data_IF_879267352333
#
_entry.id   IF_879267352333
#
_cell.length_a   1.000
_cell.length_b   1.000
_cell.length_c   1.000
_cell.angle_alpha   90.00
_cell.angle_beta   90.00
_cell.angle_gamma   90.00
#
_symmetry.space_group_name_H-M   'P 1'
#
loop_
_entity.id
_entity.type
_entity.pdbx_description
1 polymer ?
#
# COMPACT_ATOMS: atom_id res chain seq x y z
N UNK A 1 40.61 -27.17 -0.48
CA UNK A 1 39.24 -27.10 -1.06
C UNK A 1 38.34 -26.47 -0.24
N UNK A 2 37.52 -25.39 -1.06
CA UNK A 2 36.65 -24.32 0.09
C UNK A 2 35.16 -24.53 -0.78
N UNK A 3 34.57 -24.50 0.13
CA UNK A 3 32.84 -24.25 0.06
C UNK A 3 32.11 -22.70 0.44
N UNK A 4 31.77 -22.48 -0.79
CA UNK A 4 30.92 -21.38 -0.65
C UNK A 4 29.19 -21.28 -0.40
N UNK A 5 28.62 -21.53 0.57
CA UNK A 5 27.38 -21.17 0.56
C UNK A 5 26.34 -19.93 0.17
N UNK A 6 25.50 -19.56 -0.98
CA UNK A 6 25.32 -18.85 -1.82
C UNK A 6 23.67 -18.74 -1.42
N UNK A 7 23.41 -19.36 -0.47
CA UNK A 7 21.83 -19.38 0.09
C UNK A 7 20.83 -18.61 -0.16
N UNK A 8 20.82 -17.53 -0.72
CA UNK A 8 20.26 -16.17 -0.49
C UNK A 8 19.74 -15.72 0.45
N UNK A 9 17.82 -15.57 0.42
CA UNK A 9 17.15 -14.59 1.48
C UNK A 9 16.04 -15.05 1.73
N UNK A 10 15.43 -14.53 2.99
CA UNK A 10 13.92 -15.31 3.11
C UNK A 10 13.30 -13.66 3.01
N UNK A 11 12.45 -13.71 2.69
CA UNK A 11 11.88 -12.62 2.59
C UNK A 11 11.01 -12.34 3.75
N UNK A 12 11.02 -11.18 4.12
CA UNK A 12 10.35 -10.77 5.57
C UNK A 12 9.40 -9.27 4.82
N UNK A 13 8.07 -10.06 5.00
CA UNK A 13 6.91 -8.96 4.36
C UNK A 13 6.78 -8.11 5.76
N UNK A 14 7.29 -7.00 5.00
CA UNK A 14 6.41 -5.72 6.19
C UNK A 14 7.59 -5.56 7.33
N UNK A 15 8.76 -6.66 7.65
CA UNK A 15 9.65 -6.50 8.72
C UNK A 15 9.04 -7.66 10.09
N UNK A 16 7.92 -8.10 8.89
CA UNK A 16 8.01 -9.53 10.39
C UNK A 16 6.94 -8.78 11.76
N UNK A 17 6.46 -7.29 11.57
CA UNK A 17 5.67 -6.49 12.33
C UNK A 17 4.24 -6.86 12.57
N UNK A 18 3.97 -7.17 13.60
CA UNK A 18 2.36 -7.33 13.78
C UNK A 18 1.71 -6.26 13.44
N UNK A 19 0.70 -6.04 12.85
CA UNK A 19 0.06 -4.65 12.68
C UNK A 19 -1.48 -5.37 13.16
N UNK A 20 -2.47 -4.57 13.98
CA UNK A 20 -3.67 -4.39 14.04
C UNK A 20 -4.35 -3.01 14.06
N UNK A 21 -6.07 -3.12 13.36
CA UNK A 21 -6.63 -2.01 13.58
C UNK A 21 -7.55 -2.52 14.71
N UNK A 22 -7.82 -1.76 15.61
CA UNK A 22 -8.92 -1.96 16.70
C UNK A 22 -8.70 -3.03 17.51
N UNK A 23 -7.49 -3.76 17.71
CA UNK A 23 -7.36 -5.25 17.96
C UNK A 23 -7.79 -6.17 16.96
N UNK A 24 -7.90 -5.76 15.84
CA UNK A 24 -8.00 -6.92 14.79
C UNK A 24 -7.00 -6.96 13.79
N UNK A 25 -6.25 -8.07 13.81
CA UNK A 25 -4.57 -8.10 12.90
C UNK A 25 -4.94 -7.86 12.09
N UNK A 26 -3.95 -7.27 10.77
CA UNK A 26 -4.32 -6.84 9.02
C UNK A 26 -3.85 -8.09 8.86
N UNK A 27 -4.36 -8.78 7.71
CA UNK A 27 -3.87 -9.53 6.62
C UNK A 27 -3.75 -8.83 5.36
N UNK A 28 -2.60 -8.53 5.37
CA UNK A 28 -1.90 -7.63 3.98
C UNK A 28 -2.56 -8.10 2.33
N UNK A 29 -2.44 -9.89 2.53
CA UNK A 29 -2.90 -10.58 1.29
C UNK A 29 -4.23 -10.08 0.40
N UNK A 30 -4.89 -9.60 1.63
CA UNK A 30 -6.42 -9.38 1.58
C UNK A 30 -6.34 -8.10 0.85
N UNK A 31 -5.75 -6.98 0.98
CA UNK A 31 -5.70 -5.48 0.74
C UNK A 31 -5.00 -5.48 -0.82
N UNK A 32 -5.69 -4.21 -1.35
CA UNK A 32 -4.45 -3.96 -2.22
C UNK A 32 -3.88 -2.72 -2.25
N UNK A 33 -2.89 -2.51 -3.00
CA UNK A 33 -1.74 -1.67 -2.72
C UNK A 33 -1.95 -0.01 -3.44
N UNK A 34 -2.36 0.73 -2.86
CA UNK A 34 -2.55 2.39 -3.12
C UNK A 34 -1.48 2.62 -3.41
N UNK A 35 -1.06 3.03 -4.89
CA UNK A 35 0.44 3.95 -5.35
C UNK A 35 1.70 3.00 -4.67
N UNK A 36 1.24 1.91 -4.70
CA UNK A 36 2.40 1.48 -4.38
C UNK A 36 3.09 1.27 -2.80
N UNK A 37 2.48 1.73 -2.40
CA UNK A 37 2.86 2.53 -0.69
C UNK A 37 1.87 2.48 0.18
N UNK A 38 0.93 2.54 0.41
CA UNK A 38 -0.48 2.60 0.91
C UNK A 38 -1.31 0.82 0.84
N UNK A 39 -1.80 0.67 1.48
CA UNK A 39 -2.67 -0.34 1.83
C UNK A 39 -4.31 -0.53 1.91
N UNK A 40 -5.23 -0.99 1.13
CA UNK A 40 -6.78 -0.06 1.52
C UNK A 40 -7.42 -0.79 2.65
N UNK A 41 -7.53 0.19 3.44
CA UNK A 41 -8.20 -0.22 4.47
C UNK A 41 -7.67 -0.50 5.85
N UNK A 42 -6.15 -0.15 5.45
CA UNK A 42 -5.37 0.60 6.25
C UNK A 42 -4.61 2.07 6.62
N UNK A 43 -4.83 2.31 7.57
CA UNK A 43 -4.81 3.58 8.26
C UNK A 43 -3.49 4.25 8.24
N UNK A 44 -2.93 5.31 7.46
CA UNK A 44 -1.80 6.12 8.35
C UNK A 44 -0.53 5.09 8.42
N UNK A 45 -0.42 4.37 7.42
CA UNK A 45 0.51 3.34 6.93
C UNK A 45 1.25 3.61 5.63
N UNK A 46 2.24 4.19 5.60
CA UNK A 46 3.17 3.86 4.40
C UNK A 46 4.21 2.75 4.29
N UNK A 47 4.69 2.38 3.53
CA UNK A 47 5.45 0.92 2.74
C UNK A 47 6.40 1.20 1.60
N UNK A 48 7.47 0.85 1.48
CA UNK A 48 9.04 1.83 0.83
C UNK A 48 9.21 0.17 0.36
N UNK A 49 8.64 -0.31 -1.41
CA UNK A 49 9.19 -1.49 -1.41
C UNK A 49 9.98 -1.03 -2.56
N UNK A 50 11.32 -1.54 -3.05
CA UNK A 50 12.00 -1.06 -4.30
C UNK A 50 11.73 -1.35 -5.77
N UNK A 51 11.67 -1.02 -6.59
CA UNK A 51 11.75 -1.81 -8.07
C UNK A 51 12.99 -3.01 -8.57
N UNK A 52 12.52 -3.71 -8.85
CA UNK A 52 12.60 -4.92 -9.42
C UNK A 52 13.80 -4.75 -10.15
N UNK A 53 13.09 -4.08 -11.20
CA UNK A 53 14.34 -3.92 -12.42
C UNK A 53 14.83 -2.20 -12.29
N UNK A 54 14.76 -1.77 -11.46
CA UNK A 54 15.52 -0.23 -11.11
C UNK A 54 16.12 -0.21 -9.77
N UNK A 55 16.94 1.04 -9.44
CA UNK A 55 17.13 1.17 -7.90
C UNK A 55 16.28 1.20 -6.98
N UNK A 56 16.45 0.51 -5.96
CA UNK A 56 14.99 0.80 -4.45
C UNK A 56 15.44 1.94 -4.01
N UNK A 57 16.65 3.03 -4.04
CA UNK A 57 16.58 4.02 -3.57
C UNK A 57 15.44 5.45 -4.25
N UNK A 58 15.51 4.90 -5.32
CA UNK A 58 14.20 5.44 -6.80
C UNK A 58 13.31 5.27 -6.07
N UNK A 59 12.37 4.35 -5.03
CA UNK A 59 11.04 4.79 -4.65
C UNK A 59 11.23 5.03 -3.36
N UNK A 60 12.56 4.56 -2.90
CA UNK A 60 12.30 5.33 -1.32
C UNK A 60 12.54 6.64 -1.25
N UNK A 61 13.16 7.16 -2.41
CA UNK A 61 12.71 8.67 -2.43
C UNK A 61 11.79 9.51 -2.40
N UNK A 62 10.75 8.60 -3.62
CA UNK A 62 9.02 8.64 -3.85
C UNK A 62 8.20 8.54 -2.52
N UNK A 63 8.75 7.63 -1.89
CA UNK A 63 7.78 7.17 -1.20
C UNK A 63 7.99 8.17 0.19
N UNK A 64 9.31 8.60 0.54
CA UNK A 64 9.44 9.80 1.47
C UNK A 64 8.71 11.09 1.06
N UNK A 65 8.81 11.22 -0.07
CA UNK A 65 8.11 12.77 -0.66
C UNK A 65 6.89 12.54 -0.28
N UNK A 66 5.81 11.32 -0.95
CA UNK A 66 5.18 10.93 -1.03
C UNK A 66 4.66 11.19 0.78
N UNK A 67 4.94 10.44 1.63
CA UNK A 67 4.56 10.95 3.01
C UNK A 67 4.93 11.85 3.44
N UNK A 68 5.60 12.97 3.09
CA UNK A 68 5.78 14.61 3.64
C UNK A 68 4.27 15.20 2.83
N UNK A 69 3.47 14.67 1.47
CA UNK A 69 2.92 15.84 0.80
C UNK A 69 1.81 14.94 1.59
N UNK A 70 1.86 14.10 1.86
CA UNK A 70 0.33 13.17 2.48
C UNK A 70 0.17 14.04 4.41
N UNK A 71 1.23 14.58 4.68
CA UNK A 71 0.92 14.51 6.06
C UNK A 71 0.83 16.66 6.37
N UNK A 72 1.34 16.67 5.40
CA UNK A 72 1.55 18.29 5.18
C UNK A 72 -0.15 18.40 4.48
N UNK A 73 -0.70 18.11 3.67
CA UNK A 73 -2.34 17.68 3.43
C UNK A 73 -3.03 17.87 4.73
N UNK A 74 -2.81 16.17 5.37
CA UNK A 74 -3.58 15.89 6.72
C UNK A 74 -3.85 16.99 7.79
N UNK A 75 -2.51 18.23 7.86
CA UNK A 75 -2.09 19.20 8.85
C UNK A 75 -3.24 20.35 8.23
N UNK A 76 -3.26 20.55 6.79
CA UNK A 76 -3.76 21.59 5.91
C UNK A 76 -4.95 21.37 6.54
N UNK A 77 -5.90 20.60 6.24
CA UNK A 77 -7.19 20.13 6.49
C UNK A 77 -7.59 19.44 8.40
N UNK A 78 -6.62 19.75 9.05
CA UNK A 78 -6.70 19.22 10.19
C UNK A 78 -7.37 17.95 10.18
N UNK A 79 -7.21 17.32 9.40
CA UNK A 79 -6.92 15.51 9.83
C UNK A 79 -6.25 14.52 10.18
N UNK A 80 -6.36 13.50 11.52
CA UNK A 80 -5.72 12.84 11.67
C UNK A 80 -5.43 11.55 11.15
N UNK A 81 -6.14 10.88 10.33
CA UNK A 81 -5.95 9.77 9.35
C UNK A 81 -6.67 9.86 8.36
N UNK A 82 -5.66 9.34 7.66
CA UNK A 82 -5.77 9.23 6.06
C UNK A 82 -5.95 7.30 5.66
N UNK A 83 -6.79 7.13 5.09
CA UNK A 83 -7.26 5.84 4.31
C UNK A 83 -7.47 5.55 3.39
N UNK A 84 -6.38 5.26 2.63
CA UNK A 84 -7.13 4.72 0.89
C UNK A 84 -8.11 3.71 1.00
N UNK A 85 -9.24 4.18 0.28
CA UNK A 85 -10.37 3.06 0.48
C UNK A 85 -10.96 3.12 -1.48
N UNK A 86 -11.47 1.85 -1.67
CA UNK A 86 -11.61 1.06 -3.10
C UNK A 86 -13.16 2.25 -3.14
N UNK A 87 -13.39 2.86 -4.69
CA UNK A 87 -14.76 3.21 -4.54
C UNK A 87 -15.73 2.16 -5.12
N UNK A 88 -16.83 2.85 -5.50
CA UNK A 88 -17.85 1.80 -5.36
C UNK A 88 -17.54 0.78 -6.82
N UNK A 89 -17.04 1.41 -7.83
CA UNK A 89 -16.63 1.01 -9.11
C UNK A 89 -16.05 -0.27 -8.78
N UNK A 90 -14.52 0.28 -8.19
CA UNK A 90 -13.89 -0.72 -8.00
C UNK A 90 -14.00 -2.25 -6.47
N UNK A 91 -15.01 -1.87 -6.27
CA UNK A 91 -15.13 -3.15 -5.24
C UNK A 91 -14.76 -4.56 -5.47
N UNK A 92 -15.33 -5.01 -6.93
CA UNK A 92 -14.90 -5.46 -7.71
C UNK A 92 -13.57 -6.28 -8.63
N UNK A 93 -12.63 -4.93 -8.60
CA UNK A 93 -11.59 -5.27 -9.35
C UNK A 93 -10.75 -6.72 -8.93
N UNK A 94 -10.37 -7.21 -9.77
CA UNK A 94 -9.47 -8.44 -9.88
C UNK A 94 -8.05 -7.93 -9.42
N UNK A 95 -7.99 -8.92 -8.34
CA UNK A 95 -6.49 -8.75 -7.63
C UNK A 95 -5.68 -9.57 -8.29
N UNK A 96 -3.91 -9.08 -8.81
CA UNK A 96 -3.31 -9.83 -8.87
C UNK A 96 -2.15 -9.62 -8.05
N UNK A 97 -0.71 -10.61 -8.19
CA UNK A 97 0.19 -11.32 -7.64
C UNK A 97 0.88 -9.75 -7.31
N UNK A 98 1.80 -9.59 -6.36
CA UNK A 98 2.50 -7.65 -6.26
C UNK A 98 3.47 -7.53 -7.13
N UNK A 99 4.39 -9.02 -7.68
CA UNK A 99 4.95 -8.80 -8.52
C UNK A 99 4.51 -9.82 -9.65
N UNK A 100 4.39 -9.44 -11.09
CA UNK A 100 3.51 -10.49 -12.24
C UNK A 100 4.99 -10.62 -12.70
N UNK A 101 5.22 -12.42 -12.64
CA UNK A 101 6.75 -13.14 -13.86
C UNK A 101 7.93 -12.89 -12.86
N UNK A 102 7.87 -13.03 -12.02
CA UNK A 102 9.68 -12.93 -11.58
C UNK A 102 9.96 -14.00 -11.00
N UNK A 103 11.06 -14.92 -11.39
CA UNK A 103 11.75 -16.09 -11.19
C UNK A 103 12.33 -16.45 -9.81
N UNK A 104 12.39 -15.29 -9.26
CA UNK A 104 13.44 -15.33 -8.10
C UNK A 104 12.56 -16.09 -6.56
N UNK A 105 13.19 -17.06 -6.48
CA UNK A 105 12.36 -17.69 -5.74
C UNK A 105 11.83 -17.59 -4.10
N UNK A 106 12.83 -16.56 -3.72
CA UNK A 106 12.83 -16.03 -2.18
C UNK A 106 11.21 -15.08 -2.31
N UNK A 107 10.86 -14.57 -3.52
CA UNK A 107 9.85 -13.61 -3.71
C UNK A 107 8.39 -14.35 -3.50
N UNK A 108 8.63 -15.61 -4.30
CA UNK A 108 7.91 -16.40 -5.09
C UNK A 108 7.12 -17.34 -3.59
N UNK A 109 8.05 -17.49 -2.80
CA UNK A 109 7.67 -18.70 -1.56
C UNK A 109 6.82 -17.76 -0.43
N UNK A 110 6.86 -15.95 -0.54
CA UNK A 110 6.30 -15.33 0.13
C UNK A 110 4.75 -14.24 -0.58
N UNK A 111 5.08 -14.54 -2.21
CA UNK A 111 4.10 -13.58 -2.73
C UNK A 111 2.97 -13.71 -2.19
N UNK A 112 2.04 -15.03 -1.33
CA UNK A 112 0.50 -15.16 -1.36
C UNK A 112 0.65 -14.42 0.19
N UNK A 113 1.62 -13.48 0.64
CA UNK A 113 1.70 -13.12 2.05
C UNK A 113 1.50 -10.94 1.37
N UNK A 114 1.57 -10.95 0.65
CA UNK A 114 2.34 -9.73 -0.40
C UNK A 114 0.60 -8.85 -0.48
N UNK A 115 0.56 -7.48 -0.54
CA UNK A 115 -0.91 -6.77 -0.86
C UNK A 115 -1.12 -7.23 -2.28
N UNK A 116 -2.39 -7.53 -2.73
CA UNK A 116 -2.46 -7.22 -4.38
C UNK A 116 -2.52 -5.75 -5.18
N UNK A 117 -1.79 -6.13 -6.11
CA UNK A 117 -2.16 -5.11 -7.29
C UNK A 117 -3.59 -5.03 -7.84
N UNK A 118 -4.12 -3.98 -8.35
CA UNK A 118 -5.42 -4.41 -9.49
C UNK A 118 -5.14 -3.87 -10.52
N UNK A 119 -5.80 -3.89 -11.81
CA UNK A 119 -6.12 -3.30 -13.26
C UNK A 119 -5.73 -2.37 -13.74
N UNK A 120 -6.07 -1.28 -12.54
CA UNK A 120 -5.91 0.20 -12.87
C UNK A 120 -5.79 0.91 -12.22
N UNK A 121 -5.11 2.36 -11.95
CA UNK A 121 -4.18 3.33 -11.20
C UNK A 121 -5.85 3.64 -10.36
N UNK A 122 -5.35 3.94 -9.03
CA UNK A 122 -4.21 3.99 -8.51
C UNK A 122 -3.33 2.68 -7.61
N UNK A 123 -4.12 1.44 -7.75
CA UNK A 123 -3.91 0.37 -7.31
C UNK A 123 -2.82 -0.55 -8.09
N UNK A 124 -2.09 -0.48 -8.60
CA UNK A 124 -1.02 -0.96 -9.65
C UNK A 124 0.01 -0.62 -9.22
N UNK A 125 1.14 -1.97 -9.27
CA UNK A 125 2.14 -1.94 -9.24
C UNK A 125 3.42 -1.60 -10.33
N UNK A 126 3.58 -0.52 -10.67
CA UNK A 126 4.11 -0.12 -12.04
C UNK A 126 5.15 -0.85 -12.67
N UNK A 127 5.98 -0.88 -11.40
CA UNK A 127 7.46 -0.93 -11.95
C UNK A 127 7.89 0.23 -12.71
N UNK A 128 7.32 1.08 -12.67
CA UNK A 128 7.83 2.37 -14.12
C UNK A 128 7.98 3.81 -13.05
N UNK A 129 9.54 3.78 -12.77
CA UNK A 129 9.63 4.90 -12.07
C UNK A 129 9.15 6.28 -12.70
N UNK A 130 9.38 6.47 -14.28
CA UNK A 130 8.86 7.72 -14.56
C UNK A 130 7.52 8.46 -14.35
N UNK A 131 6.67 6.98 -14.46
CA UNK A 131 5.42 6.79 -14.05
C UNK A 131 5.04 7.48 -12.84
N UNK A 132 5.76 6.68 -11.97
CA UNK A 132 5.59 6.66 -10.40
C UNK A 132 5.72 8.11 -9.98
N UNK A 133 6.94 9.01 -10.01
CA UNK A 133 7.57 10.29 -10.33
C UNK A 133 6.30 10.83 -10.58
N UNK A 134 5.54 11.13 -11.63
CA UNK A 134 4.58 12.13 -11.98
C UNK A 134 3.03 11.58 -11.47
N UNK A 135 3.00 10.36 -11.33
CA UNK A 135 2.32 10.00 -10.36
C UNK A 135 2.21 11.34 -8.76
N UNK A 136 2.99 10.69 -8.42
CA UNK A 136 3.61 10.98 -6.78
C UNK A 136 3.78 11.67 -6.28
N UNK A 137 4.51 13.19 -7.69
CA UNK A 137 4.87 14.47 -7.53
C UNK A 137 4.13 15.06 -8.06
N UNK A 138 2.83 15.22 -8.36
CA UNK A 138 2.36 15.64 -9.36
C UNK A 138 0.61 15.57 -9.31
N UNK A 139 0.23 14.41 -9.13
CA UNK A 139 -1.44 14.10 -8.82
C UNK A 139 -1.95 14.61 -7.24
N UNK A 140 -2.82 15.34 -7.28
CA UNK A 140 -3.67 15.85 -5.70
C UNK A 140 -3.41 14.51 -4.76
N UNK A 141 -3.49 14.72 -3.46
CA UNK A 141 -3.36 13.87 -2.60
C UNK A 141 -4.94 13.58 -2.09
N UNK A 142 -5.99 14.54 -2.24
CA UNK A 142 -7.18 14.59 -2.37
C UNK A 142 -7.84 14.18 -3.29
N UNK A 143 -7.38 12.58 -4.31
CA UNK A 143 -7.67 12.20 -5.30
C UNK A 143 -9.23 11.56 -5.57
N UNK A 144 -10.11 11.21 -4.14
CA UNK A 144 -11.04 10.59 -3.97
C UNK A 144 -10.80 9.11 -3.66
N UNK A 145 -9.53 8.74 -3.73
CA UNK A 145 -9.04 7.41 -2.98
C UNK A 145 -9.11 7.57 -1.53
N UNK A 146 -7.91 8.14 -1.04
CA UNK A 146 -7.63 8.64 0.06
C UNK A 146 -8.57 9.40 0.62
N UNK A 147 -9.27 8.73 1.79
CA UNK A 147 -10.58 9.42 2.37
C UNK A 147 -9.89 9.71 3.75
N UNK A 148 -9.78 11.14 4.47
CA UNK A 148 -9.11 11.94 5.88
C UNK A 148 -10.27 12.23 6.58
N UNK A 149 -9.99 12.16 7.88
CA UNK A 149 -11.18 12.06 8.98
C UNK A 149 -10.18 12.53 10.46
N UNK A 150 -10.95 12.91 11.22
CA UNK A 150 -10.46 13.12 12.98
C UNK A 150 -10.56 11.63 13.74
N UNK A 151 -9.88 11.72 14.82
CA UNK A 151 -9.78 10.62 15.70
C UNK A 151 -11.41 10.69 16.38
N UNK A 152 -12.49 9.79 16.64
CA UNK A 152 -13.40 9.77 17.03
C UNK A 152 -15.13 10.33 15.91
N UNK A 153 -14.36 10.68 14.97
CA UNK A 153 -15.61 10.49 13.31
C UNK A 153 -15.46 9.45 12.48
N UNK A 154 -15.01 8.30 13.34
CA UNK A 154 -14.58 7.16 12.25
C UNK A 154 -16.36 6.28 11.79
N UNK A 155 -16.42 6.97 10.44
CA UNK A 155 -17.82 6.75 9.89
C UNK A 155 -18.37 5.39 9.76
N UNK A 156 -17.32 4.24 10.65
CA UNK A 156 -18.04 3.00 10.86
C UNK A 156 -19.00 2.89 12.16
N UNK A 157 -19.51 3.91 12.73
CA UNK A 157 -20.78 4.35 13.41
C UNK A 157 -21.99 4.17 12.92
N UNK A 158 -22.38 4.77 11.03
CA UNK A 158 -22.88 5.28 10.88
C UNK A 158 -23.73 4.02 10.01
N UNK A 159 -22.86 3.06 9.74
CA UNK A 159 -23.07 2.07 8.41
C UNK A 159 -24.08 0.78 9.80
N UNK A 160 -23.84 0.85 10.90
CA UNK A 160 -24.65 -0.40 11.70
C UNK A 160 -25.61 -0.14 12.19
N UNK A 161 -26.29 1.61 12.28
CA UNK A 161 -27.57 1.66 12.26
C UNK A 161 -28.17 1.87 11.17
N UNK A 162 -28.30 2.02 9.89
CA UNK A 162 -28.88 2.34 9.06
C UNK A 162 -29.10 0.52 8.81
N UNK A 163 -28.48 -0.58 8.78
CA UNK A 163 -28.84 -2.01 8.17
C UNK A 163 -29.40 -2.75 9.73
N UNK A 164 -29.98 -1.81 10.65
CA UNK A 164 -30.72 -2.67 11.83
C UNK A 164 -31.72 -1.79 12.11
N UNK A 165 -32.13 -0.78 10.61
CA UNK A 165 -33.73 0.00 10.80
C UNK A 165 -34.44 -0.36 9.38
#
# INVERSE_FOLDING_TARGET
DIIVTATGFELCVLGNIEFDIDGKSVDFSKTFAYKSMMFSDVPNLIWTFGYINASWTLKADLAAEFSCRVINHMDKIGSEICTPCLRAGELNMLGRDWIDNFSSGYIQRKMHLLPKQGDQSPWVNTQDYLYDKKMIRKEPIDDGVLRFSKTGNSTRGQQLENDAA
#
